data_IF_756836859853
#
_entry.id   IF_756836859853
#
_cell.length_a   1.000
_cell.length_b   1.000
_cell.length_c   1.000
_cell.angle_alpha   90.00
_cell.angle_beta   90.00
_cell.angle_gamma   90.00
#
_symmetry.space_group_name_H-M   'P 1'
#
loop_
_entity.id
_entity.type
_entity.pdbx_description
1 polymer ?
#
# COMPACT_ATOMS: atom_id res chain seq x y z
N UNK A 1 11.38 7.36 34.58
CA UNK A 1 11.59 7.22 33.31
C UNK A 1 10.03 7.39 32.70
N UNK A 2 9.81 7.44 31.43
CA UNK A 2 8.46 7.13 30.74
C UNK A 2 8.08 5.44 30.44
N UNK A 3 7.57 5.16 30.20
CA UNK A 3 7.03 4.03 29.70
C UNK A 3 7.85 3.43 28.31
N UNK A 4 7.85 2.63 27.98
CA UNK A 4 8.48 2.42 26.32
C UNK A 4 7.33 2.59 25.47
N UNK A 5 7.56 2.96 24.19
CA UNK A 5 6.28 3.33 23.40
C UNK A 5 5.98 1.84 22.89
N UNK A 6 4.38 1.66 23.01
CA UNK A 6 3.86 0.86 22.93
C UNK A 6 2.93 0.23 24.19
N UNK A 7 3.73 0.72 24.97
CA UNK A 7 2.96 0.22 26.50
C UNK A 7 2.36 1.45 27.08
N UNK A 8 2.35 2.41 26.45
CA UNK A 8 2.01 3.44 27.59
C UNK A 8 0.59 3.37 27.62
N UNK A 9 -0.33 3.76 28.58
CA UNK A 9 -1.64 4.17 28.68
C UNK A 9 -2.10 5.47 27.51
N UNK A 10 -3.22 5.69 26.96
CA UNK A 10 -3.54 7.00 26.40
C UNK A 10 -4.31 7.88 27.62
N UNK A 11 -3.66 8.65 27.93
CA UNK A 11 -3.72 9.31 29.15
C UNK A 11 -4.73 10.87 29.01
N UNK A 12 -5.33 10.61 27.56
CA UNK A 12 -5.87 12.11 26.75
C UNK A 12 -7.27 11.56 26.31
N UNK A 13 -7.78 10.43 26.83
CA UNK A 13 -8.53 9.72 25.46
C UNK A 13 -9.81 10.13 25.16
N UNK A 14 -10.50 11.48 26.15
CA UNK A 14 -11.39 12.21 25.98
C UNK A 14 -11.37 13.19 24.61
N UNK A 15 -9.74 13.72 24.86
CA UNK A 15 -9.23 14.88 23.93
C UNK A 15 -9.16 14.01 23.01
N UNK A 16 -8.69 12.92 22.40
CA UNK A 16 -8.47 11.39 21.64
C UNK A 16 -10.00 11.34 20.78
N UNK A 17 -11.13 11.06 21.49
CA UNK A 17 -12.16 11.15 20.91
C UNK A 17 -13.11 11.61 20.56
N UNK A 18 -12.59 13.27 21.58
CA UNK A 18 -13.27 14.39 20.70
C UNK A 18 -12.89 14.57 19.05
N UNK A 19 -11.71 14.75 18.65
CA UNK A 19 -10.67 14.94 17.76
C UNK A 19 -11.41 14.01 16.92
N UNK A 20 -11.44 12.88 16.96
CA UNK A 20 -11.48 11.82 16.21
C UNK A 20 -12.80 11.68 16.23
N UNK A 21 -13.76 12.09 16.27
CA UNK A 21 -15.32 11.98 16.38
C UNK A 21 -15.90 13.18 15.19
N UNK A 22 -15.07 14.23 15.45
CA UNK A 22 -15.68 15.34 14.63
C UNK A 22 -14.75 15.30 13.34
N UNK A 23 -16.37 15.26 12.23
CA UNK A 23 -15.94 15.33 10.71
C UNK A 23 -14.87 16.64 10.47
N UNK A 24 -14.20 16.43 9.57
CA UNK A 24 -13.77 17.48 8.82
C UNK A 24 -14.42 18.40 8.51
N UNK A 25 -14.47 19.59 8.22
CA UNK A 25 -14.65 21.01 7.46
C UNK A 25 -14.58 20.77 6.16
N UNK A 26 -15.60 21.03 5.21
CA UNK A 26 -15.12 21.46 3.73
C UNK A 26 -14.03 22.62 3.71
N UNK A 27 -13.87 23.19 4.73
CA UNK A 27 -12.43 24.80 4.20
C UNK A 27 -11.17 24.23 4.61
N UNK A 28 -11.28 22.41 5.14
CA UNK A 28 -10.31 21.46 5.65
C UNK A 28 -9.82 20.85 4.23
N UNK A 29 -10.58 20.59 3.43
CA UNK A 29 -10.47 19.81 2.67
C UNK A 29 -9.88 20.28 1.11
N UNK A 30 -9.08 19.79 0.34
CA UNK A 30 -8.42 20.29 -0.50
C UNK A 30 -9.36 19.23 -1.40
N UNK A 31 -9.35 20.25 -3.12
CA UNK A 31 -10.35 19.83 -4.20
C UNK A 31 -9.46 19.34 -5.51
N UNK A 32 -10.34 18.50 -5.64
CA UNK A 32 -9.24 18.38 -7.23
C UNK A 32 -10.53 18.29 -7.82
N UNK A 33 -10.22 18.66 -9.43
CA UNK A 33 -11.36 18.12 -11.06
C UNK A 33 -11.29 16.46 -10.81
N UNK A 34 -12.48 16.36 -11.08
CA UNK A 34 -12.88 14.96 -11.23
C UNK A 34 -13.53 14.77 -12.50
N UNK A 35 -14.52 13.60 -13.22
CA UNK A 35 -14.68 13.67 -14.00
C UNK A 35 -15.82 14.39 -14.52
N UNK A 36 -15.83 14.70 -15.19
CA UNK A 36 -17.56 15.62 -15.81
C UNK A 36 -17.51 16.92 -15.25
N UNK A 37 -16.42 17.70 -14.74
CA UNK A 37 -16.38 19.04 -13.69
C UNK A 37 -16.92 18.92 -12.49
N UNK A 38 -16.65 17.96 -11.82
CA UNK A 38 -17.28 16.93 -10.70
C UNK A 38 -16.13 17.93 -9.68
N UNK A 39 -16.04 18.22 -8.64
CA UNK A 39 -15.37 18.73 -7.59
C UNK A 39 -14.33 17.19 -6.63
N UNK A 40 -13.71 16.61 -6.51
CA UNK A 40 -14.01 15.38 -5.60
C UNK A 40 -12.62 16.29 -4.63
N UNK A 41 -13.42 16.04 -2.78
CA UNK A 41 -12.36 16.32 -2.26
C UNK A 41 -10.78 15.31 -1.54
N UNK A 42 -10.01 15.54 -1.19
CA UNK A 42 -9.59 14.98 -0.69
C UNK A 42 -8.44 15.59 0.34
N UNK A 43 -8.22 14.41 1.12
CA UNK A 43 -7.16 15.30 2.47
C UNK A 43 -5.43 14.98 1.95
N UNK A 44 -4.79 16.42 2.36
CA UNK A 44 -3.69 16.57 2.43
C UNK A 44 -3.22 15.91 3.47
N UNK A 45 -1.88 15.38 3.06
CA UNK A 45 -1.06 14.66 4.40
C UNK A 45 -0.83 15.41 5.35
N UNK A 46 -0.38 16.86 5.30
CA UNK A 46 0.54 17.95 5.99
C UNK A 46 -1.05 17.84 7.39
N UNK A 47 -2.49 18.25 6.71
CA UNK A 47 -3.52 18.38 7.40
C UNK A 47 -4.12 16.81 8.25
N UNK A 48 -3.73 15.77 7.99
CA UNK A 48 -3.70 14.50 8.03
C UNK A 48 -2.48 14.22 9.52
N UNK A 49 -1.51 14.74 8.68
CA UNK A 49 -0.59 14.48 10.63
C UNK A 49 -0.79 15.88 11.44
N UNK A 50 -1.44 16.90 11.19
CA UNK A 50 -1.90 17.83 11.98
C UNK A 50 -2.60 17.16 13.28
N UNK A 51 -3.70 16.91 12.41
CA UNK A 51 -4.73 16.44 13.08
C UNK A 51 -4.45 15.02 13.80
N UNK A 52 -3.40 14.23 13.56
CA UNK A 52 -3.02 13.09 14.38
C UNK A 52 -1.95 13.94 15.70
N UNK A 53 -1.52 14.84 15.07
CA UNK A 53 -0.73 15.48 16.16
C UNK A 53 -2.02 15.99 17.14
N UNK A 54 -2.81 16.83 17.09
CA UNK A 54 -3.90 17.11 18.00
C UNK A 54 -4.76 16.15 18.46
N UNK A 55 -4.84 14.99 18.06
CA UNK A 55 -5.56 13.93 18.46
C UNK A 55 -4.62 12.96 19.71
N UNK A 56 -3.77 12.53 18.91
CA UNK A 56 -2.81 11.73 19.93
C UNK A 56 -1.59 12.26 20.41
N UNK A 57 -1.53 13.09 19.71
CA UNK A 57 -0.13 14.46 20.54
C UNK A 57 1.14 13.77 19.95
N UNK A 58 2.01 14.73 19.41
CA UNK A 58 3.24 14.31 18.47
C UNK A 58 4.72 13.48 19.20
N UNK A 59 4.33 12.99 20.46
CA UNK A 59 5.30 11.82 20.49
C UNK A 59 4.44 10.35 20.70
N UNK A 60 3.10 10.43 20.88
CA UNK A 60 1.94 9.42 21.06
C UNK A 60 1.78 8.90 20.22
N UNK A 61 2.13 8.59 18.54
CA UNK A 61 2.00 8.41 17.24
C UNK A 61 3.08 7.72 16.94
N UNK A 62 3.62 7.24 15.90
CA UNK A 62 4.79 6.90 15.19
C UNK A 62 3.92 6.24 13.13
N UNK A 63 4.76 6.69 12.33
CA UNK A 63 4.66 6.10 10.91
C UNK A 63 6.39 4.88 10.91
N UNK A 64 5.82 3.69 10.45
CA UNK A 64 6.82 2.69 9.65
C UNK A 64 6.70 2.86 8.10
N UNK A 65 7.40 2.96 7.43
CA UNK A 65 7.21 2.50 5.74
C UNK A 65 7.83 0.94 6.33
N UNK A 66 6.90 -0.19 6.29
CA UNK A 66 6.94 -1.87 5.95
C UNK A 66 7.99 -2.22 4.81
N UNK A 67 7.31 -1.91 3.56
CA UNK A 67 7.65 -2.07 2.17
C UNK A 67 7.41 -1.03 1.08
N UNK A 68 8.34 -0.91 -0.07
CA UNK A 68 8.04 0.34 -0.96
C UNK A 68 8.56 -0.56 -1.85
N UNK A 69 7.65 -0.76 -2.83
CA UNK A 69 7.67 -1.49 -3.95
C UNK A 69 7.55 -0.53 -5.33
N UNK A 70 8.43 -0.75 -6.27
CA UNK A 70 7.96 -0.23 -7.78
C UNK A 70 7.14 -1.68 -8.23
N UNK A 71 6.12 -0.98 -8.95
CA UNK A 71 4.91 -1.88 -9.74
C UNK A 71 5.70 -1.39 -11.17
N UNK A 72 6.01 -0.65 -11.88
CA UNK A 72 6.16 -0.53 -12.63
C UNK A 72 7.07 0.96 -13.09
N UNK A 73 8.08 0.42 -14.23
CA UNK A 73 8.57 1.44 -15.04
C UNK A 73 8.45 1.54 -16.66
N UNK A 74 7.85 2.31 -17.55
CA UNK A 74 7.84 2.34 -18.91
C UNK A 74 8.39 3.59 -19.58
N UNK A 75 8.95 3.76 -20.17
CA UNK A 75 9.12 5.26 -21.22
C UNK A 75 8.52 4.93 -21.99
N UNK A 76 7.93 6.05 -22.53
CA UNK A 76 6.80 6.60 -23.46
C UNK A 76 6.74 7.63 -23.99
N UNK A 77 7.47 7.53 -25.17
CA UNK A 77 8.24 8.84 -26.05
C UNK A 77 9.24 9.09 -25.01
N UNK A 78 8.88 10.45 -24.44
CA UNK A 78 10.07 11.99 -24.28
C UNK A 78 9.23 11.69 -22.64
N UNK A 79 8.49 10.44 -22.04
CA UNK A 79 8.23 10.73 -20.34
C UNK A 79 8.50 9.33 -19.94
N UNK A 80 8.35 9.65 -18.86
CA UNK A 80 8.52 8.01 -17.87
C UNK A 80 7.50 8.23 -16.92
N UNK A 81 6.75 6.81 -17.35
CA UNK A 81 5.46 6.69 -16.42
C UNK A 81 6.51 5.72 -15.30
N UNK A 82 5.65 6.20 -13.93
CA UNK A 82 6.23 5.32 -12.92
C UNK A 82 4.59 4.88 -12.12
N UNK A 83 5.11 3.96 -11.33
CA UNK A 83 3.98 3.67 -10.50
C UNK A 83 4.83 2.79 -9.06
N UNK A 84 4.80 3.11 -7.28
CA UNK A 84 4.86 2.38 -6.44
C UNK A 84 3.96 2.00 -5.25
N UNK A 85 4.28 0.70 -4.90
CA UNK A 85 3.10 0.65 -3.77
C UNK A 85 3.86 0.51 -2.35
N UNK A 86 3.28 1.33 -1.77
CA UNK A 86 3.60 1.24 0.08
C UNK A 86 3.12 0.59 0.90
N UNK A 87 3.58 -0.13 1.81
CA UNK A 87 3.11 -0.63 2.96
C UNK A 87 3.52 0.20 4.07
N UNK A 88 2.06 0.97 4.32
CA UNK A 88 2.97 1.73 6.06
C UNK A 88 1.96 1.25 7.31
N UNK A 89 2.69 1.34 8.50
CA UNK A 89 1.80 0.79 9.45
C UNK A 89 2.04 2.56 10.69
N UNK A 90 0.69 2.57 11.03
CA UNK A 90 0.83 3.77 11.96
C UNK A 90 0.54 2.64 13.18
N UNK A 91 1.43 3.45 14.25
CA UNK A 91 1.12 2.67 15.62
C UNK A 91 1.12 3.60 16.53
N UNK A 92 -0.14 3.84 17.87
CA UNK A 92 -0.26 4.94 18.65
C UNK A 92 0.94 3.96 19.60
N UNK A 93 0.95 5.25 20.85
CA UNK A 93 1.92 4.82 22.39
C UNK A 93 1.47 3.90 23.02
N UNK A 94 0.28 3.11 23.02
CA UNK A 94 -0.20 1.90 23.85
C UNK A 94 -0.10 0.73 23.14
N UNK A 95 0.25 0.79 21.55
CA UNK A 95 0.80 -0.12 21.34
C UNK A 95 -0.26 -0.79 19.51
N UNK A 96 -1.31 0.36 19.87
CA UNK A 96 -2.32 0.03 19.12
C UNK A 96 -1.92 0.46 17.65
N UNK A 97 -2.22 -0.66 16.55
CA UNK A 97 -1.80 0.32 15.19
C UNK A 97 -2.39 -0.04 14.23
N UNK A 98 -2.75 0.35 12.93
CA UNK A 98 -3.39 0.39 11.57
C UNK A 98 -2.05 0.02 10.63
N UNK A 99 -2.38 -0.71 9.26
CA UNK A 99 -1.70 -1.26 8.38
C UNK A 99 -2.45 -0.83 7.16
N UNK A 100 -1.68 -0.40 6.05
CA UNK A 100 -2.69 -0.41 4.76
C UNK A 100 -1.38 0.03 3.78
N UNK A 101 -2.22 -0.17 2.32
CA UNK A 101 -1.16 -0.11 1.19
C UNK A 101 -1.63 1.68 0.64
N UNK A 102 -0.76 2.05 0.17
CA UNK A 102 -1.08 3.21 -0.76
C UNK A 102 -0.47 3.51 -1.82
N UNK A 103 -0.78 4.03 -3.08
CA UNK A 103 -0.55 3.77 -4.27
C UNK A 103 0.16 5.62 -4.61
N UNK A 104 1.44 5.20 -5.53
CA UNK A 104 1.57 6.62 -6.36
C UNK A 104 2.28 6.39 -7.12
N UNK A 105 1.69 7.61 -8.42
CA UNK A 105 1.98 7.63 -9.61
C UNK A 105 2.73 8.96 -10.09
N UNK A 106 3.69 8.88 -10.89
CA UNK A 106 3.90 10.20 -11.96
C UNK A 106 4.38 9.84 -13.34
N UNK A 107 4.18 10.66 -14.00
CA UNK A 107 4.17 10.83 -15.59
C UNK A 107 5.07 12.27 -15.59
N UNK A 108 6.27 11.85 -15.94
CA UNK A 108 7.51 13.10 -16.00
C UNK A 108 8.58 12.64 -16.88
N UNK A 109 9.30 13.99 -17.57
CA UNK A 109 10.54 13.75 -18.64
C UNK A 109 11.15 13.49 -18.22
N UNK A 110 11.67 13.86 -16.54
CA UNK A 110 12.82 13.44 -16.24
C UNK A 110 12.69 12.13 -14.94
N UNK A 111 13.28 10.92 -15.16
CA UNK A 111 13.28 9.49 -14.55
C UNK A 111 13.22 9.80 -12.79
N UNK A 112 14.22 10.83 -12.77
CA UNK A 112 14.49 11.24 -11.25
C UNK A 112 13.29 11.57 -10.50
N UNK A 113 12.65 12.26 -11.02
CA UNK A 113 11.40 13.43 -10.46
C UNK A 113 10.38 12.47 -10.66
N UNK A 114 10.22 11.43 -11.57
CA UNK A 114 8.90 10.90 -11.75
C UNK A 114 8.69 9.42 -10.50
N UNK A 115 9.82 9.10 -10.62
CA UNK A 115 10.56 7.65 -9.17
C UNK A 115 10.07 8.78 -7.99
N UNK A 116 10.57 10.39 -7.49
CA UNK A 116 10.46 10.52 -6.52
C UNK A 116 8.89 11.15 -6.03
N UNK A 117 7.87 11.81 -6.80
CA UNK A 117 6.61 12.24 -6.71
C UNK A 117 6.27 10.91 -6.81
N UNK A 118 6.47 9.42 -7.49
CA UNK A 118 5.58 8.07 -7.23
C UNK A 118 5.55 7.82 -5.73
N UNK A 119 7.12 8.01 -5.28
CA UNK A 119 7.43 7.01 -4.10
C UNK A 119 6.84 8.36 -3.11
N UNK A 120 7.00 9.53 -3.17
CA UNK A 120 6.09 10.03 -2.18
C UNK A 120 4.92 10.34 -1.88
N UNK A 121 4.19 9.87 -3.47
CA UNK A 121 2.95 10.03 -3.28
C UNK A 121 2.42 8.34 -2.75
N UNK A 122 3.31 7.27 -3.09
CA UNK A 122 2.49 5.90 -2.25
C UNK A 122 2.64 6.00 -0.62
N UNK A 123 3.83 6.75 -0.26
CA UNK A 123 4.28 6.83 1.16
C UNK A 123 3.05 7.83 1.83
N UNK A 124 2.38 8.69 1.30
CA UNK A 124 1.96 9.70 1.71
C UNK A 124 0.45 9.30 1.73
N UNK A 125 0.00 8.43 0.43
CA UNK A 125 -0.94 7.61 1.03
C UNK A 125 -1.54 6.87 1.62
N UNK A 126 -0.47 5.99 1.80
CA UNK A 126 -0.19 4.86 2.44
C UNK A 126 -0.38 5.29 4.21
N UNK A 127 -0.14 6.26 4.39
CA UNK A 127 -0.26 7.09 5.62
C UNK A 127 -1.66 7.54 5.86
N UNK A 128 -2.09 8.58 5.11
CA UNK A 128 -3.76 8.95 5.54
C UNK A 128 -4.24 7.74 5.28
N UNK A 129 -4.21 6.87 4.42
CA UNK A 129 -5.25 5.28 4.68
C UNK A 129 -4.80 5.08 5.92
N UNK A 130 -3.49 4.65 6.62
CA UNK A 130 -3.64 4.30 8.17
C UNK A 130 -4.93 5.06 9.05
N UNK A 131 -3.95 6.25 8.66
CA UNK A 131 -4.42 7.39 9.94
C UNK A 131 -6.69 7.31 9.62
N UNK A 132 -6.99 7.21 8.64
CA UNK A 132 -8.57 7.15 8.73
C UNK A 132 -9.40 6.25 9.31
N UNK A 133 -8.37 4.99 9.75
CA UNK A 133 -9.31 4.17 10.79
C UNK A 133 -9.36 4.84 11.75
N UNK A 134 -8.71 5.54 12.51
CA UNK A 134 -9.18 5.55 13.77
C UNK A 134 -9.71 6.98 13.79
N UNK A 135 -10.43 7.53 12.90
CA UNK A 135 -12.19 8.35 12.94
C UNK A 135 -11.68 9.46 12.32
N UNK A 136 -13.28 9.88 11.78
CA UNK A 136 -13.34 10.65 11.18
C UNK A 136 -12.72 12.27 11.00
N UNK A 137 -12.06 12.72 12.52
CA UNK A 137 -11.09 13.81 12.42
C UNK A 137 -9.77 13.37 11.51
N UNK A 138 -9.44 12.48 11.52
CA UNK A 138 -8.27 12.41 10.60
C UNK A 138 -8.59 11.41 9.04
N UNK A 139 -10.05 12.04 8.87
CA UNK A 139 -9.81 11.62 7.14
C UNK A 139 -10.58 10.41 7.29
N UNK A 140 -11.73 9.21 7.78
CA UNK A 140 -12.05 8.27 7.40
C UNK A 140 -13.57 9.29 6.42
N UNK A 141 -14.29 9.93 6.77
CA UNK A 141 -15.29 10.76 6.41
C UNK A 141 -15.25 11.53 5.18
N UNK A 142 -14.20 11.60 4.08
CA UNK A 142 -14.33 12.63 3.38
C UNK A 142 -15.03 12.69 1.80
N UNK A 143 -14.95 11.46 1.85
CA UNK A 143 -16.09 10.97 0.48
C UNK A 143 -17.69 10.99 1.06
N UNK A 144 -18.30 12.21 0.53
CA UNK A 144 -19.99 12.27 0.42
C UNK A 144 -20.00 12.73 -0.83
N UNK A 145 -19.89 12.88 -2.08
CA UNK A 145 -20.05 13.49 -3.31
C UNK A 145 -20.30 12.61 -4.08
N UNK A 146 -20.73 11.56 -4.22
CA UNK A 146 -20.64 10.52 -5.13
C UNK A 146 -19.55 9.41 -5.72
N UNK A 147 -18.67 8.88 -4.62
CA UNK A 147 -17.84 7.67 -4.59
C UNK A 147 -17.60 6.80 -4.07
N UNK A 148 -18.18 5.33 -3.64
CA UNK A 148 -18.09 3.97 -3.17
C UNK A 148 -17.64 4.39 -1.64
N UNK A 149 -18.87 4.32 -0.82
CA UNK A 149 -18.61 4.74 0.71
C UNK A 149 -17.61 3.55 0.70
N UNK A 150 -16.34 3.36 1.31
CA UNK A 150 -15.67 3.30 2.37
C UNK A 150 -15.21 3.20 3.50
N UNK A 151 -16.29 3.61 3.66
CA UNK A 151 -16.33 4.39 5.63
C UNK A 151 -16.34 3.14 6.17
N UNK A 152 -15.56 3.25 6.64
CA UNK A 152 -14.78 2.19 8.25
C UNK A 152 -15.96 2.15 9.07
N UNK A 153 -17.19 1.79 9.50
CA UNK A 153 -17.79 1.84 10.78
C UNK A 153 -16.73 2.44 11.77
N UNK A 154 -17.40 3.95 12.49
CA UNK A 154 -16.63 4.43 13.32
C UNK A 154 -17.41 3.82 14.25
N UNK A 155 -16.57 3.05 15.70
CA UNK A 155 -17.87 2.76 16.46
C UNK A 155 -18.08 3.87 17.34
N UNK A 156 -19.28 3.48 17.93
CA UNK A 156 -20.42 4.89 18.46
C UNK A 156 -19.55 4.64 20.08
N UNK A 157 -18.49 4.24 20.57
CA UNK A 157 -18.79 3.68 21.96
C UNK A 157 -17.16 3.26 22.17
N UNK A 158 -16.16 4.57 22.98
CA UNK A 158 -15.75 4.37 23.92
C UNK A 158 -13.58 3.48 23.58
N UNK A 159 -14.06 2.87 22.37
CA UNK A 159 -12.60 2.17 21.78
C UNK A 159 -12.47 2.72 21.01
N UNK A 160 -11.00 2.72 19.99
CA UNK A 160 -10.72 3.47 19.23
C UNK A 160 -10.32 1.47 18.10
N UNK A 161 -11.01 1.57 17.23
CA UNK A 161 -11.30 0.03 16.79
C UNK A 161 -9.80 -0.18 15.81
N UNK A 162 -8.48 -0.46 16.80
CA UNK A 162 -7.26 -0.48 16.45
C UNK A 162 -7.07 -1.90 16.74
N UNK A 163 -5.80 -2.48 15.66
CA UNK A 163 -5.26 -3.65 16.09
C UNK A 163 -4.35 -3.38 17.35
N UNK A 164 -4.61 -4.66 18.45
CA UNK A 164 -2.97 -4.59 19.28
C UNK A 164 -2.47 -5.67 19.05
N UNK A 165 -1.33 -6.07 19.45
CA UNK A 165 -0.07 -6.77 19.41
C UNK A 165 -0.66 -8.32 20.00
N UNK A 166 -1.26 -7.68 21.38
CA UNK A 166 -2.55 -9.24 21.94
C UNK A 166 -2.98 -9.79 21.32
N UNK A 167 -4.19 -9.49 20.66
CA UNK A 167 -4.88 -10.11 19.11
C UNK A 167 -4.35 -10.30 17.94
N UNK A 168 -3.00 -9.71 17.65
CA UNK A 168 -2.77 -9.81 16.30
C UNK A 168 -2.55 -11.69 16.13
N UNK A 169 -2.95 -12.92 17.16
CA UNK A 169 -2.03 -13.95 17.06
C UNK A 169 -3.43 -14.36 16.96
N UNK A 170 -5.05 -14.00 17.38
CA UNK A 170 -6.01 -14.54 16.96
C UNK A 170 -6.34 -14.54 15.56
N UNK A 171 -5.98 -12.69 14.98
CA UNK A 171 -6.49 -12.30 13.90
C UNK A 171 -6.12 -12.95 12.58
N UNK A 172 -4.97 -13.47 12.50
CA UNK A 172 -4.20 -14.24 12.01
C UNK A 172 -4.66 -15.40 11.44
N UNK A 173 -4.85 -16.07 12.57
CA UNK A 173 -5.62 -17.33 12.48
C UNK A 173 -6.46 -17.59 11.79
N UNK A 174 -7.73 -16.38 12.21
CA UNK A 174 -8.87 -16.06 11.27
C UNK A 174 -8.42 -16.06 9.56
N UNK A 175 -8.13 -15.01 9.35
CA UNK A 175 -7.17 -14.71 7.76
C UNK A 175 -6.78 -15.93 7.14
N UNK A 176 -5.82 -16.81 7.60
CA UNK A 176 -5.25 -17.89 6.83
C UNK A 176 -6.43 -19.21 7.21
N UNK A 177 -7.53 -18.97 7.48
CA UNK A 177 -8.22 -19.96 6.99
C UNK A 177 -9.78 -19.40 6.36
N UNK A 178 -9.38 -18.14 6.10
CA UNK A 178 -10.24 -17.56 4.90
C UNK A 178 -10.09 -17.70 3.29
N UNK A 179 -8.59 -18.21 3.31
CA UNK A 179 -7.84 -17.93 1.80
C UNK A 179 -7.16 -19.02 1.40
N UNK A 180 -7.22 -20.34 1.61
CA UNK A 180 -7.30 -21.57 1.64
C UNK A 180 -7.86 -21.54 0.13
N UNK A 181 -7.78 -21.95 -1.10
CA UNK A 181 -7.94 -22.39 -2.03
C UNK A 181 -9.02 -23.52 -1.77
N UNK A 182 -9.81 -24.28 -2.56
CA UNK A 182 -10.83 -25.28 -1.98
C UNK A 182 -9.47 -26.05 -3.38
N UNK A 183 -9.22 -27.43 -2.83
CA UNK A 183 -8.33 -28.03 -4.08
C UNK A 183 -9.41 -28.52 -5.01
N UNK A 184 -8.77 -28.60 -5.89
CA UNK A 184 -9.62 -28.93 -7.55
C UNK A 184 -10.55 -30.11 -7.23
N UNK A 185 -11.64 -29.81 -7.42
CA UNK A 185 -12.75 -31.13 -8.69
C UNK A 185 -12.14 -31.20 -9.84
N UNK A 186 -12.30 -32.81 -10.11
CA UNK A 186 -11.96 -32.75 -11.37
C UNK A 186 -13.42 -32.93 -12.15
N UNK A 187 -12.79 -32.34 -13.36
CA UNK A 187 -13.39 -32.21 -14.27
C UNK A 187 -15.21 -33.94 -14.83
N UNK A 188 -15.71 -33.75 -15.33
CA UNK A 188 -16.35 -34.62 -15.37
C UNK A 188 -16.27 -35.29 -16.76
N UNK A 189 -16.55 -36.60 -17.29
CA UNK A 189 -15.65 -37.82 -17.82
C UNK A 189 -16.43 -37.62 -19.49
N UNK A 190 -15.64 -37.77 -20.53
CA UNK A 190 -16.27 -37.84 -21.62
C UNK A 190 -16.39 -39.95 -21.83
N UNK A 191 -16.73 -40.46 -22.37
CA UNK A 191 -16.68 -42.56 -22.33
C UNK A 191 -15.56 -41.88 -23.84
N UNK A 192 -14.77 -43.36 -23.30
CA UNK A 192 -13.95 -44.31 -24.15
C UNK A 192 -15.21 -45.23 -24.33
N UNK A 193 -15.12 -45.89 -25.74
CA UNK A 193 -14.04 -46.35 -26.70
C UNK A 193 -14.65 -47.12 -28.24
N UNK A 194 -13.70 -47.16 -29.00
CA UNK A 194 -13.66 -47.72 -29.62
C UNK A 194 -12.61 -48.26 -30.35
N UNK A 195 -11.55 -49.05 -30.55
CA UNK A 195 -10.32 -49.81 -31.53
C UNK A 195 -10.84 -49.32 -32.43
N UNK A 196 -9.67 -49.24 -33.66
CA UNK A 196 -9.26 -49.70 -34.86
C UNK A 196 -7.78 -49.62 -34.91
N UNK A 197 -7.00 -51.14 -34.98
CA UNK A 197 -5.47 -50.84 -35.00
C UNK A 197 -4.81 -50.63 -36.57
N UNK A 198 -4.17 -49.80 -36.64
CA UNK A 198 -2.90 -50.07 -37.59
C UNK A 198 -1.27 -49.66 -37.84
N UNK A 199 -0.84 -49.95 -38.09
CA UNK A 199 0.72 -50.09 -37.70
C UNK A 199 1.77 -49.28 -38.64
N UNK A 200 2.85 -48.84 -38.46
CA UNK A 200 3.79 -48.99 -39.00
C UNK A 200 3.80 -47.54 -39.48
N UNK A 201 5.69 -46.87 -39.23
CA UNK A 201 6.69 -47.00 -39.69
C UNK A 201 7.98 -46.13 -38.89
N UNK A 202 9.08 -46.25 -38.34
CA UNK A 202 10.17 -45.52 -37.83
C UNK A 202 10.95 -44.73 -38.94
N UNK A 203 11.66 -43.31 -38.50
CA UNK A 203 12.78 -43.03 -38.81
C UNK A 203 12.55 -41.59 -37.72
N UNK A 204 14.56 -41.01 -37.67
CA UNK A 204 14.41 -39.96 -36.88
C UNK A 204 14.89 -39.05 -37.86
N UNK A 205 16.00 -37.70 -37.03
CA UNK A 205 15.50 -36.80 -36.39
C UNK A 205 16.25 -35.59 -36.80
N UNK A 206 15.61 -34.24 -36.24
CA UNK A 206 16.78 -32.89 -37.17
C UNK A 206 16.92 -31.88 -35.76
N UNK A 207 17.86 -31.84 -35.00
CA UNK A 207 18.72 -31.05 -34.69
C UNK A 207 18.45 -29.79 -34.96
N UNK A 208 18.46 -28.36 -34.69
CA UNK A 208 19.44 -27.02 -35.09
C UNK A 208 19.28 -26.27 -33.52
N UNK A 209 21.16 -26.28 -33.18
CA UNK A 209 21.50 -25.91 -32.23
C UNK A 209 21.38 -24.08 -32.59
N UNK A 210 21.47 -23.33 -31.90
CA UNK A 210 21.87 -21.68 -31.63
C UNK A 210 22.23 -21.52 -30.20
N UNK A 211 23.79 -21.25 -30.37
CA UNK A 211 24.81 -21.56 -28.92
C UNK A 211 26.06 -20.19 -29.48
N UNK A 212 25.61 -19.59 -28.47
CA UNK A 212 27.22 -18.21 -28.16
C UNK A 212 26.64 -17.23 -27.72
N UNK A 213 27.33 -16.08 -26.70
CA UNK A 213 28.66 -16.56 -26.22
C UNK A 213 29.02 -15.91 -24.79
N UNK A 214 29.60 -16.25 -23.70
CA UNK A 214 29.87 -15.04 -22.90
C UNK A 214 31.52 -14.99 -22.80
N UNK A 215 31.65 -13.86 -22.33
CA UNK A 215 33.09 -13.78 -21.55
C UNK A 215 33.23 -12.40 -20.63
N UNK A 216 32.90 -12.27 -19.17
CA UNK A 216 34.01 -12.61 -18.40
C UNK A 216 35.49 -11.29 -18.49
N UNK A 217 35.50 -10.70 -16.82
CA UNK A 217 36.23 -9.85 -16.43
C UNK A 217 37.62 -8.97 -16.89
N UNK A 218 37.48 -7.93 -16.33
CA UNK A 218 39.13 -7.25 -15.37
C UNK A 218 38.77 -5.73 -14.87
N UNK A 219 39.33 -5.91 -13.97
CA UNK A 219 39.88 -4.63 -13.08
C UNK A 219 40.34 -3.29 -13.49
N UNK A 220 40.00 -2.43 -12.35
CA UNK A 220 40.01 -0.99 -13.12
C UNK A 220 41.54 -0.36 -13.24
N UNK A 221 41.66 0.85 -13.11
CA UNK A 221 42.25 1.91 -12.31
C UNK A 221 41.81 3.26 -12.00
N UNK A 222 42.07 4.17 -11.03
CA UNK A 222 41.89 5.15 -10.78
C UNK A 222 42.79 6.39 -11.63
N UNK A 223 42.22 7.72 -12.02
CA UNK A 223 42.77 8.50 -12.10
C UNK A 223 42.29 9.54 -11.06
N UNK A 224 43.56 11.16 -11.45
CA UNK A 224 42.79 12.23 -10.59
C UNK A 224 42.13 13.58 -11.11
N UNK A 225 41.90 14.17 -10.36
CA UNK A 225 41.33 15.39 -10.25
C UNK A 225 42.57 16.20 -10.61
N UNK A 226 42.32 17.23 -11.37
CA UNK A 226 43.03 18.34 -11.60
C UNK A 226 42.24 19.79 -11.27
N UNK A 227 42.64 20.27 -10.09
CA UNK A 227 42.23 21.80 -9.83
C UNK A 227 43.10 22.94 -10.75
N UNK A 228 42.04 23.65 -11.53
CA UNK A 228 43.00 25.09 -11.49
C UNK A 228 41.12 25.91 -11.23
#
# INVERSE_FOLDING_TARGET
>A
MLPNFGTRQLNQLERTLKVLSTPLTKQQLAYRQGPRGTKIPYLEVSLAIQQANQAFGPCAWSSEIKNLQQNYLKEDGDQFRVSFSATVRVSLENGCFHEDIGQGNAERRQLSEAIEHAQKGAVSDAVKRCLRYFGDGVGNRILKDGGRDFNVPTPRTGTIPCISLSNHWQIQLRIYFLLKPTRSNPCPHLPRSREHQNQSKQTPPRKTLYRHRQAIETSSPILPLKTQ
#
